data_IF_035705921478
#
_entry.id   IF_035705921478
#
_cell.length_a   1.000
_cell.length_b   1.000
_cell.length_c   1.000
_cell.angle_alpha   90.00
_cell.angle_beta   90.00
_cell.angle_gamma   90.00
#
_symmetry.space_group_name_H-M   'P 1'
#
loop_
_entity.id
_entity.type
_entity.pdbx_description
1 polymer ?
#
# COMPACT_ATOMS: atom_id res chain seq x y z
N UNK A 1 -19.55 11.02 2.74
CA UNK A 1 -18.70 11.43 3.58
C UNK A 1 -17.49 10.44 3.25
N UNK A 2 -16.26 11.48 3.43
CA UNK A 2 -15.22 11.00 3.49
C UNK A 2 -13.84 10.25 4.64
N UNK A 3 -13.46 9.68 4.16
CA UNK A 3 -12.56 8.86 5.39
C UNK A 3 -11.25 8.78 4.85
N UNK A 4 -10.42 9.58 5.27
CA UNK A 4 -8.78 9.94 5.21
C UNK A 4 -7.89 8.82 6.03
N UNK A 5 -6.92 7.91 5.75
CA UNK A 5 -6.03 7.12 6.82
C UNK A 5 -4.90 7.50 5.80
N UNK A 6 -3.74 7.27 6.67
CA UNK A 6 -2.23 7.41 6.87
C UNK A 6 -1.96 6.39 7.08
N UNK A 7 -0.29 5.95 6.13
CA UNK A 7 -0.22 4.49 6.07
C UNK A 7 1.73 5.31 6.10
N UNK A 8 2.62 4.06 6.81
CA UNK A 8 4.03 4.01 6.61
C UNK A 8 4.45 2.76 6.01
N UNK A 9 5.34 2.78 5.46
CA UNK A 9 6.20 2.07 4.86
C UNK A 9 6.89 0.99 5.89
N UNK A 10 7.27 -0.53 5.85
CA UNK A 10 8.05 -0.97 6.76
C UNK A 10 9.18 -1.70 6.12
N UNK A 11 10.14 -2.63 7.27
CA UNK A 11 11.62 -3.20 6.34
C UNK A 11 12.00 -4.23 7.03
N UNK A 12 11.31 -5.15 6.48
CA UNK A 12 11.73 -6.31 6.72
C UNK A 12 12.77 -7.12 6.99
N UNK A 13 13.58 -7.53 8.54
CA UNK A 13 14.48 -7.85 9.05
C UNK A 13 14.52 -9.36 9.17
N UNK A 14 13.47 -10.30 8.94
CA UNK A 14 13.45 -11.31 9.06
C UNK A 14 12.20 -11.54 7.49
N UNK A 15 13.30 -11.62 6.36
CA UNK A 15 12.63 -11.48 5.08
C UNK A 15 11.31 -12.59 4.65
N UNK A 16 9.86 -11.74 4.22
CA UNK A 16 9.57 -12.28 3.57
C UNK A 16 9.65 -12.37 1.70
N UNK A 17 10.30 -13.75 1.55
CA UNK A 17 10.91 -14.44 0.33
C UNK A 17 10.21 -15.91 -0.23
N UNK A 18 9.40 -15.59 -1.09
CA UNK A 18 8.54 -16.97 -1.54
C UNK A 18 7.22 -17.23 -1.19
N UNK A 19 6.17 -17.70 -1.81
CA UNK A 19 5.07 -17.95 -1.60
C UNK A 19 4.76 -19.60 -1.26
N UNK A 20 4.15 -20.31 -0.52
CA UNK A 20 3.48 -21.46 -0.80
C UNK A 20 2.32 -21.78 -1.59
N UNK A 21 1.40 -20.80 -1.53
CA UNK A 21 0.41 -20.31 -2.61
C UNK A 21 0.30 -18.83 -3.11
N UNK A 22 0.80 -19.21 -4.50
CA UNK A 22 0.79 -17.74 -4.94
C UNK A 22 -0.61 -16.71 -5.44
N UNK A 23 -1.74 -17.48 -5.46
CA UNK A 23 -3.03 -16.97 -5.84
C UNK A 23 -3.49 -16.49 -4.47
N UNK A 24 -3.50 -16.90 -2.95
CA UNK A 24 -3.44 -16.62 -1.95
C UNK A 24 -2.35 -15.29 -1.45
N UNK A 25 -1.16 -15.59 -2.02
CA UNK A 25 -0.18 -14.70 -0.99
C UNK A 25 0.46 -15.58 -0.11
N UNK A 26 -0.06 -16.82 0.34
CA UNK A 26 0.70 -17.49 1.50
C UNK A 26 2.12 -17.98 1.48
N UNK A 27 2.83 -16.78 2.32
CA UNK A 27 4.12 -17.06 2.79
C UNK A 27 4.50 -18.53 2.79
N UNK A 28 6.02 -18.65 2.30
CA UNK A 28 6.34 -19.90 2.82
C UNK A 28 7.08 -20.08 4.70
N UNK A 29 7.05 -18.72 4.87
CA UNK A 29 7.71 -18.46 6.11
C UNK A 29 7.27 -16.85 6.48
N UNK A 30 7.02 -16.53 8.31
CA UNK A 30 6.56 -16.10 8.87
C UNK A 30 8.30 -14.71 8.22
N UNK A 31 7.44 -13.56 8.19
CA UNK A 31 8.58 -12.45 8.32
C UNK A 31 8.12 -11.54 9.45
N UNK A 32 9.41 -10.56 9.85
CA UNK A 32 9.02 -9.67 10.99
C UNK A 32 9.58 -8.50 9.68
N UNK A 33 9.43 -7.03 10.64
CA UNK A 33 9.54 -5.99 9.60
C UNK A 33 9.66 -4.68 11.44
N UNK A 34 10.16 -3.64 10.73
CA UNK A 34 10.23 -2.91 11.41
C UNK A 34 9.64 -1.00 10.63
N UNK A 35 8.35 -0.97 11.10
CA UNK A 35 7.56 -0.02 10.87
C UNK A 35 8.59 1.28 10.67
N UNK A 36 8.07 2.26 9.89
CA UNK A 36 9.29 3.37 9.70
C UNK A 36 8.23 4.42 10.30
N UNK A 37 8.99 5.95 10.39
CA UNK A 37 8.37 7.21 10.41
C UNK A 37 7.70 7.64 9.43
N UNK A 38 8.95 7.39 8.20
CA UNK A 38 8.31 8.29 6.77
C UNK A 38 9.12 7.16 5.58
N UNK A 39 8.70 7.48 4.44
CA UNK A 39 7.97 8.22 3.46
C UNK A 39 6.41 7.80 4.15
N UNK A 40 5.50 8.77 3.95
CA UNK A 40 4.16 8.01 4.25
C UNK A 40 2.90 8.10 3.22
N UNK A 41 2.25 7.00 3.17
CA UNK A 41 1.23 7.08 2.10
C UNK A 41 -0.48 7.26 2.71
N UNK A 42 -1.07 8.64 2.06
CA UNK A 42 -1.97 8.96 2.38
C UNK A 42 -3.25 9.00 1.07
N UNK A 43 -4.63 8.00 1.55
CA UNK A 43 -5.81 7.64 0.63
C UNK A 43 -7.04 8.38 1.61
N UNK A 44 -7.70 8.90 0.76
CA UNK A 44 -8.89 9.53 1.07
C UNK A 44 -10.28 8.95 0.14
N UNK A 45 -11.07 8.44 0.60
CA UNK A 45 -11.74 7.54 -0.03
C UNK A 45 -13.55 8.46 0.47
N UNK A 46 -14.07 8.39 -0.80
CA UNK A 46 -15.48 8.62 -0.75
C UNK A 46 -16.62 7.34 -1.14
N UNK A 47 -17.38 7.28 -0.72
CA UNK A 47 -18.61 6.51 -1.22
C UNK A 47 -19.11 6.97 -2.20
N UNK A 48 -19.33 5.61 -3.19
CA UNK A 48 -19.65 6.04 -4.64
C UNK A 48 -20.13 5.15 -5.50
N UNK A 49 -21.12 4.87 -6.48
CA UNK A 49 -21.54 3.95 -7.22
C UNK A 49 -20.40 3.63 -8.16
N UNK A 50 -19.19 4.19 -8.91
CA UNK A 50 -18.17 3.53 -9.60
C UNK A 50 -16.85 3.70 -9.16
N UNK A 51 -16.27 2.77 -8.98
CA UNK A 51 -14.55 2.78 -8.22
C UNK A 51 -13.83 3.82 -9.41
N UNK A 52 -13.33 4.65 -9.07
CA UNK A 52 -12.31 5.62 -9.53
C UNK A 52 -10.92 6.10 -8.40
N UNK A 53 -10.05 5.59 -9.24
CA UNK A 53 -8.63 5.70 -8.75
C UNK A 53 -7.89 7.01 -9.20
N UNK A 54 -7.37 8.04 -8.66
CA UNK A 54 -6.18 9.10 -8.80
C UNK A 54 -5.14 8.88 -8.09
N UNK A 55 -4.03 9.28 -8.41
CA UNK A 55 -3.02 8.55 -7.75
C UNK A 55 -1.73 10.30 -7.47
N UNK A 56 -1.48 10.61 -6.69
CA UNK A 56 -0.13 11.97 -6.85
C UNK A 56 0.87 11.75 -6.61
N UNK A 57 2.09 12.13 -6.71
CA UNK A 57 3.36 12.09 -6.50
C UNK A 57 3.52 13.43 -5.48
N UNK A 58 4.82 13.08 -4.81
CA UNK A 58 4.69 13.77 -3.73
C UNK A 58 4.85 15.88 -3.76
N UNK A 59 5.18 15.80 -5.31
CA UNK A 59 5.20 17.16 -5.89
C UNK A 59 3.81 17.85 -6.21
N UNK A 60 2.94 16.67 -5.87
CA UNK A 60 1.42 17.13 -6.51
C UNK A 60 1.14 16.84 -7.87
N UNK A 61 2.18 16.60 -8.40
CA UNK A 61 1.66 16.01 -9.73
C UNK A 61 0.89 15.00 -9.73
N UNK A 62 -0.17 14.84 -10.87
CA UNK A 62 -0.89 13.71 -11.32
C UNK A 62 0.04 12.25 -12.15
N UNK A 63 -0.38 11.25 -11.19
CA UNK A 63 0.77 10.17 -11.71
C UNK A 63 -0.48 9.39 -12.49
N UNK A 64 -0.17 8.88 -13.62
CA UNK A 64 -1.16 8.04 -14.34
C UNK A 64 -0.77 6.79 -14.10
N UNK A 65 -1.93 6.05 -13.59
CA UNK A 65 -2.00 4.72 -13.78
C UNK A 65 -1.97 3.71 -14.58
N UNK A 66 -0.73 3.20 -14.84
CA UNK A 66 -0.51 1.88 -16.10
C UNK A 66 -1.92 0.62 -15.99
N UNK A 67 -2.54 0.86 -16.96
CA UNK A 67 -3.28 -0.57 -17.41
C UNK A 67 -2.75 -1.69 -17.27
#
# INVERSE_FOLDING_TARGET
MSVTARSTPNSAWIKYWGNRNDALRLPMADSFSMTLDSPTVEITLDHADVLSVRSFNPDGSEKELGA
#
